data_IF_260106828704
#
_entry.id   IF_260106828704
#
_cell.length_a   1.000
_cell.length_b   1.000
_cell.length_c   1.000
_cell.angle_alpha   90.00
_cell.angle_beta   90.00
_cell.angle_gamma   90.00
#
_symmetry.space_group_name_H-M   'P 1'
#
loop_
_entity.id
_entity.type
_entity.pdbx_description
1 polymer ?
#
# COMPACT_ATOMS: atom_id res chain seq x y z
N UNK A 1 10.01 14.14 11.47
CA UNK A 1 10.72 12.62 10.86
C UNK A 1 8.65 11.98 10.92
N UNK A 2 8.62 11.48 9.67
CA UNK A 2 7.10 10.71 9.42
C UNK A 2 6.81 9.60 10.11
N UNK A 3 6.18 9.68 10.76
CA UNK A 3 5.26 8.57 11.55
C UNK A 3 5.27 7.25 10.57
N UNK A 4 4.68 7.84 9.48
CA UNK A 4 4.04 7.01 8.74
C UNK A 4 5.21 6.06 8.09
N UNK A 5 6.93 6.59 8.36
CA UNK A 5 7.60 5.85 7.57
C UNK A 5 8.33 5.25 8.13
N UNK A 6 8.38 5.85 10.02
CA UNK A 6 8.54 4.71 11.16
C UNK A 6 7.86 2.99 11.25
N UNK A 7 6.58 3.78 11.18
CA UNK A 7 5.54 2.67 10.80
C UNK A 7 5.91 1.45 9.70
N UNK A 8 6.01 2.38 8.98
CA UNK A 8 6.46 1.00 7.61
C UNK A 8 7.61 0.15 8.10
N UNK A 9 8.53 1.17 8.17
CA UNK A 9 10.03 0.51 8.98
C UNK A 9 9.67 -0.59 9.68
N UNK A 10 8.96 -0.37 10.55
CA UNK A 10 8.96 -1.37 11.64
C UNK A 10 8.11 -2.30 11.18
N UNK A 11 7.00 -2.59 10.23
CA UNK A 11 5.87 -3.44 9.78
C UNK A 11 6.97 -4.05 8.84
N UNK A 12 7.89 -3.71 8.10
CA UNK A 12 8.67 -4.34 7.16
C UNK A 12 9.42 -4.66 7.79
N UNK A 13 10.00 -4.64 8.77
CA UNK A 13 11.06 -5.20 9.70
C UNK A 13 10.34 -6.68 10.26
N UNK A 14 9.27 -6.43 10.50
CA UNK A 14 8.79 -7.61 11.31
C UNK A 14 8.16 -8.79 10.32
N UNK A 15 7.93 -8.22 8.98
CA UNK A 15 7.12 -8.74 8.31
C UNK A 15 8.83 -9.66 7.78
N UNK A 16 9.93 -9.14 7.99
CA UNK A 16 10.98 -9.98 6.71
C UNK A 16 11.72 -10.84 7.69
N UNK A 17 11.35 -10.57 9.00
CA UNK A 17 12.37 -11.62 10.16
C UNK A 17 11.31 -12.53 9.99
N UNK A 18 12.71 -13.70 9.66
CA UNK A 18 12.33 -14.88 9.80
C UNK A 18 12.51 -15.27 8.55
N UNK A 19 12.10 -15.19 7.53
CA UNK A 19 11.69 -15.47 6.10
C UNK A 19 12.60 -15.61 5.51
N UNK A 20 12.51 -16.69 5.00
CA UNK A 20 13.54 -17.50 4.04
C UNK A 20 13.45 -16.38 1.82
N UNK A 21 14.69 -16.46 1.50
CA UNK A 21 14.41 -15.61 0.07
C UNK A 21 12.92 -16.07 -0.53
N UNK A 22 12.55 -17.36 0.01
CA UNK A 22 11.32 -17.82 -1.48
C UNK A 22 10.07 -17.26 -0.62
N UNK A 23 10.44 -17.15 0.97
CA UNK A 23 9.11 -16.20 1.12
C UNK A 23 8.93 -14.97 1.10
N UNK A 24 10.21 -14.04 1.19
CA UNK A 24 10.44 -12.83 0.80
C UNK A 24 9.67 -12.63 -0.79
N UNK A 25 10.38 -13.29 -1.48
CA UNK A 25 9.76 -13.07 -2.63
C UNK A 25 8.57 -13.03 -2.45
N UNK A 26 7.82 -13.97 -2.09
CA UNK A 26 6.47 -14.42 -2.76
C UNK A 26 5.59 -13.07 -1.46
N UNK A 27 6.30 -12.65 -0.67
CA UNK A 27 5.69 -11.65 -0.04
C UNK A 27 5.90 -10.17 -0.43
N UNK A 28 7.00 -10.14 -1.42
CA UNK A 28 7.40 -8.84 -2.56
C UNK A 28 5.88 -8.98 -3.22
N UNK A 29 5.51 -10.18 -3.73
CA UNK A 29 4.72 -9.56 -4.91
C UNK A 29 2.87 -9.55 -4.14
N UNK A 30 2.85 -10.81 -2.94
CA UNK A 30 1.81 -9.85 -2.16
C UNK A 30 1.35 -8.40 -2.17
N UNK A 31 2.82 -7.95 -1.22
CA UNK A 31 2.24 -6.86 -0.98
C UNK A 31 2.54 -5.34 -2.25
N UNK A 32 3.09 -6.15 -3.48
CA UNK A 32 2.66 -4.88 -4.72
C UNK A 32 0.98 -5.02 -5.31
N UNK A 33 0.20 -6.74 -4.91
CA UNK A 33 -0.76 -6.79 -5.18
C UNK A 33 -1.97 -5.70 -4.66
N UNK A 34 -1.11 -5.92 -2.90
CA UNK A 34 -1.96 -4.71 -2.17
C UNK A 34 -1.86 -3.67 -2.95
N UNK A 35 -1.05 -2.85 -2.93
CA UNK A 35 -0.76 -1.79 -3.21
C UNK A 35 -1.41 -1.24 -4.16
N UNK A 36 -1.16 -2.14 -5.27
CA UNK A 36 -1.76 -2.05 -6.71
C UNK A 36 -3.17 -1.55 -6.36
N UNK A 37 -4.20 -2.56 -5.69
CA UNK A 37 -5.55 -2.43 -5.30
C UNK A 37 -5.88 -1.37 -4.37
N UNK A 38 -5.04 -1.02 -3.34
CA UNK A 38 -5.12 0.09 -2.58
C UNK A 38 -5.08 1.56 -3.80
N UNK A 39 -3.56 1.62 -4.26
CA UNK A 39 -3.89 2.82 -5.37
C UNK A 39 -4.65 2.69 -6.27
N UNK A 40 -5.54 1.93 -6.94
CA UNK A 40 -6.58 1.54 -8.06
C UNK A 40 -7.88 2.19 -7.31
N UNK A 41 -8.20 1.75 -5.97
CA UNK A 41 -9.13 2.29 -5.21
C UNK A 41 -9.23 3.67 -5.00
N UNK A 42 -8.00 4.30 -4.62
CA UNK A 42 -7.68 6.00 -4.42
C UNK A 42 -7.96 6.26 -5.32
N UNK A 43 -7.69 5.99 -6.81
CA UNK A 43 -7.87 6.73 -7.88
C UNK A 43 -9.11 6.81 -8.21
N UNK A 44 -9.85 5.47 -8.18
CA UNK A 44 -11.71 5.53 -7.99
C UNK A 44 -12.00 6.54 -6.91
N UNK A 45 -11.89 6.87 -6.07
CA UNK A 45 -13.01 7.54 -5.17
C UNK A 45 -12.27 9.07 -5.59
N UNK A 46 -11.04 9.30 -6.09
CA UNK A 46 -10.67 10.50 -6.64
C UNK A 46 -10.96 10.80 -7.79
N UNK A 47 -11.64 10.35 -8.25
CA UNK A 47 -12.57 10.25 -9.82
C UNK A 47 -13.66 10.37 -9.89
N UNK A 48 -14.50 9.70 -8.80
CA UNK A 48 -15.44 10.02 -8.22
C UNK A 48 -15.65 11.10 -7.26
N UNK A 49 -15.32 11.59 -6.55
CA UNK A 49 -15.33 12.83 -6.14
C UNK A 49 -14.94 14.04 -6.81
N UNK A 50 -14.22 13.68 -7.73
CA UNK A 50 -14.23 15.13 -8.91
C UNK A 50 -15.69 14.85 -9.56
N UNK A 51 -16.06 13.82 -9.79
CA UNK A 51 -17.44 13.77 -10.38
C UNK A 51 -18.57 14.27 -10.21
N UNK A 52 -18.79 13.81 -8.93
CA UNK A 52 -19.74 14.17 -8.16
C UNK A 52 -19.91 15.84 -7.81
N UNK A 53 -18.58 16.27 -8.03
CA UNK A 53 -19.12 17.93 -7.10
C UNK A 53 -19.52 18.02 -7.55
N UNK A 54 -20.57 18.91 -7.10
CA UNK A 54 -21.54 19.70 -7.58
C UNK A 54 -20.86 20.99 -8.71
N UNK A 55 -21.26 21.47 -9.81
CA UNK A 55 -20.80 22.54 -10.34
C UNK A 55 -21.69 23.71 -9.93
N UNK A 56 -21.13 24.20 -9.12
CA UNK A 56 -21.65 25.48 -8.95
C UNK A 56 -22.57 25.35 -8.54
#
# INVERSE_FOLDING_TARGET
MDEDLTFAYAVARALIKGKSTEELARLQIILQTVSSLVAAELASQRLKATTEKPNG
#
